data_IF_242597559557
#
_entry.id   IF_242597559557
#
_cell.length_a   1.000
_cell.length_b   1.000
_cell.length_c   1.000
_cell.angle_alpha   90.00
_cell.angle_beta   90.00
_cell.angle_gamma   90.00
#
_symmetry.space_group_name_H-M   'P 1'
#
loop_
_entity.id
_entity.type
_entity.pdbx_description
1 polymer ?
#
# COMPACT_ATOMS: atom_id res chain seq x y z
N UNK A 1 18.41 0.15 50.57
CA UNK A 1 18.86 -0.02 49.27
C UNK A 1 17.72 0.82 48.21
N UNK A 2 18.53 1.77 47.45
CA UNK A 2 17.99 2.71 46.87
C UNK A 2 18.83 3.28 45.89
N UNK A 3 18.61 2.75 45.10
CA UNK A 3 19.47 2.65 43.58
C UNK A 3 19.08 2.20 42.71
N UNK A 4 17.94 3.12 42.33
CA UNK A 4 16.98 3.54 41.08
C UNK A 4 18.43 3.35 39.93
N UNK A 5 18.24 2.87 38.45
CA UNK A 5 19.26 2.94 37.29
C UNK A 5 18.92 4.58 36.86
N UNK A 6 20.00 5.13 37.53
CA UNK A 6 19.67 6.57 37.11
C UNK A 6 19.63 7.19 35.47
N UNK A 7 19.75 6.37 35.16
CA UNK A 7 19.56 6.16 33.32
C UNK A 7 18.04 6.27 32.88
N UNK A 8 17.37 5.71 33.66
CA UNK A 8 15.93 6.12 33.64
C UNK A 8 15.29 7.12 33.48
N UNK A 9 16.05 8.07 34.10
CA UNK A 9 15.81 9.69 34.41
C UNK A 9 16.24 10.23 33.02
N UNK A 10 17.20 9.89 32.20
CA UNK A 10 17.37 10.27 30.68
C UNK A 10 16.55 10.39 29.67
N UNK A 11 16.20 11.54 29.24
CA UNK A 11 15.40 11.88 27.93
C UNK A 11 15.92 10.92 27.02
N UNK A 12 16.87 10.64 26.70
CA UNK A 12 17.13 9.69 25.53
C UNK A 12 17.16 8.32 25.60
N UNK A 13 16.64 7.57 27.03
CA UNK A 13 17.04 6.42 26.99
C UNK A 13 15.72 5.39 26.67
N UNK A 14 15.80 4.61 26.08
CA UNK A 14 14.53 3.64 25.13
C UNK A 14 13.63 3.14 25.99
N UNK A 15 13.59 2.65 27.33
CA UNK A 15 12.73 2.14 28.32
C UNK A 15 11.93 3.33 28.94
N UNK A 16 12.13 3.99 28.72
CA UNK A 16 11.24 5.55 29.37
C UNK A 16 9.59 5.41 28.49
N UNK A 17 8.90 5.56 29.31
CA UNK A 17 7.27 5.26 28.88
C UNK A 17 7.29 6.03 27.36
N UNK A 18 7.66 7.53 27.27
CA UNK A 18 7.94 8.44 26.30
C UNK A 18 8.23 7.85 25.13
N UNK A 19 9.45 7.35 24.94
CA UNK A 19 10.08 6.47 24.02
C UNK A 19 9.34 5.32 23.79
N UNK A 20 9.07 4.27 24.61
CA UNK A 20 8.18 3.18 24.39
C UNK A 20 7.08 3.68 23.30
N UNK A 21 6.02 4.37 24.05
CA UNK A 21 5.08 4.99 23.06
C UNK A 21 5.16 5.86 21.78
N UNK A 22 6.63 6.37 21.68
CA UNK A 22 6.68 7.40 20.43
C UNK A 22 7.25 6.18 19.60
N UNK A 23 7.86 4.93 19.83
CA UNK A 23 8.21 3.57 19.35
C UNK A 23 6.93 2.76 18.50
N UNK A 24 6.02 2.37 19.28
CA UNK A 24 4.84 2.23 19.34
C UNK A 24 3.77 2.78 18.26
N UNK A 25 3.90 4.43 18.55
CA UNK A 25 2.98 5.02 17.47
C UNK A 25 3.45 5.10 16.09
N UNK A 26 5.24 4.94 16.26
CA UNK A 26 5.68 4.71 14.65
C UNK A 26 4.98 3.20 14.26
N UNK A 27 5.05 2.00 14.65
CA UNK A 27 5.08 1.35 14.57
C UNK A 27 3.58 0.62 14.17
N UNK A 28 2.75 1.49 14.75
CA UNK A 28 0.97 1.10 14.48
C UNK A 28 0.95 2.02 12.75
N UNK A 29 1.93 3.10 12.81
CA UNK A 29 1.22 3.83 11.38
C UNK A 29 2.27 2.98 9.99
N UNK A 30 3.63 2.31 10.60
CA UNK A 30 3.86 1.61 9.57
C UNK A 30 3.06 0.62 9.07
N UNK A 31 2.47 0.21 9.85
CA UNK A 31 1.38 -1.70 9.79
C UNK A 31 0.63 -1.08 9.34
N UNK A 32 -0.43 0.44 9.61
CA UNK A 32 -1.38 0.64 8.67
C UNK A 32 -1.00 1.13 7.05
N UNK A 33 0.28 1.12 7.26
CA UNK A 33 1.32 1.64 5.52
C UNK A 33 0.96 0.53 5.23
N UNK A 34 1.18 -0.46 5.67
CA UNK A 34 2.04 -1.40 5.05
C UNK A 34 0.92 -2.36 4.74
N UNK A 35 -0.47 -2.65 5.34
CA UNK A 35 -1.99 -2.94 4.62
C UNK A 35 -1.91 -2.49 3.46
N UNK A 36 -1.62 -1.24 3.71
CA UNK A 36 -2.79 0.09 2.44
C UNK A 36 -2.22 -0.81 1.07
N UNK A 37 -0.56 -0.56 1.27
CA UNK A 37 0.89 -1.33 0.29
C UNK A 37 0.05 -2.31 -0.67
N UNK A 38 -0.52 -3.39 0.47
CA UNK A 38 -0.54 -4.67 0.30
C UNK A 38 -2.12 -5.04 -0.68
N UNK A 39 -3.05 -4.19 0.06
CA UNK A 39 -4.51 -3.79 -1.10
C UNK A 39 -4.01 -3.73 -2.21
N UNK A 40 -3.58 -2.52 -2.33
CA UNK A 40 -3.05 -1.91 -3.54
C UNK A 40 -2.34 -2.67 -4.59
N UNK A 41 -1.10 -3.81 -3.58
CA UNK A 41 -0.51 -4.57 -4.77
C UNK A 41 -1.35 -6.00 -4.72
N UNK A 42 -2.36 -5.98 -4.32
CA UNK A 42 -3.42 -7.48 -4.76
C UNK A 42 -4.40 -6.67 -6.08
N UNK A 43 -5.05 -5.37 -5.88
CA UNK A 43 -5.15 -4.53 -7.06
C UNK A 43 -4.85 -4.79 -8.05
N UNK A 44 -3.56 -4.47 -8.26
CA UNK A 44 -2.49 -4.66 -9.28
C UNK A 44 -2.49 -5.88 -9.89
N UNK A 45 -1.82 -6.95 -8.73
CA UNK A 45 -2.01 -8.05 -9.75
C UNK A 45 -3.13 -8.93 -10.37
N UNK A 46 -4.76 -8.41 -9.40
CA UNK A 46 -6.10 -8.88 -9.99
C UNK A 46 -5.84 -8.17 -11.34
N UNK A 47 -5.53 -6.72 -11.66
CA UNK A 47 -5.76 -6.12 -12.94
C UNK A 47 -4.91 -6.94 -14.21
N UNK A 48 -3.62 -7.15 -13.58
CA UNK A 48 -2.76 -7.88 -14.68
C UNK A 48 -3.04 -9.35 -15.10
N UNK A 49 -3.72 -9.88 -13.68
CA UNK A 49 -4.22 -11.36 -14.40
C UNK A 49 -5.68 -11.21 -15.59
N UNK A 50 -6.14 -10.07 -15.38
CA UNK A 50 -7.43 -9.65 -16.53
C UNK A 50 -6.77 -9.21 -17.74
N UNK A 51 -5.71 -8.25 -17.81
CA UNK A 51 -4.59 -8.16 -19.04
C UNK A 51 -4.46 -9.21 -19.73
N UNK A 52 -3.88 -10.21 -19.02
CA UNK A 52 -3.19 -11.32 -19.69
C UNK A 52 -4.62 -12.03 -19.97
N UNK A 53 -5.27 -12.34 -19.41
CA UNK A 53 -6.37 -13.67 -19.62
C UNK A 53 -7.65 -12.62 -21.23
N UNK A 54 -7.56 -11.53 -21.16
CA UNK A 54 -7.80 -10.53 -22.51
C UNK A 54 -6.45 -10.76 -23.45
N UNK A 55 -5.32 -10.48 -23.44
CA UNK A 55 -3.95 -10.79 -24.69
C UNK A 55 -4.03 -12.00 -24.88
N UNK A 56 -4.38 -13.04 -23.84
CA UNK A 56 -4.47 -14.94 -24.07
C UNK A 56 -5.27 -14.89 -25.45
N UNK A 57 -6.57 -14.65 -24.61
CA UNK A 57 -7.87 -14.52 -25.60
C UNK A 57 -7.80 -13.80 -26.74
N UNK A 58 -7.12 -12.71 -27.13
CA UNK A 58 -6.86 -12.38 -28.79
C UNK A 58 -5.77 -12.78 -28.96
N UNK A 59 -4.71 -13.53 -28.74
CA UNK A 59 -3.46 -14.42 -29.10
C UNK A 59 -4.11 -15.14 -30.04
N UNK A 60 -5.10 -15.93 -29.49
CA UNK A 60 -5.52 -17.17 -29.35
C UNK A 60 -6.35 -17.18 -30.44
N UNK A 61 -7.20 -15.88 -31.27
CA UNK A 61 -7.79 -15.43 -32.01
C UNK A 61 -9.40 -16.22 -31.93
N UNK A 62 -9.85 -16.32 -30.83
CA UNK A 62 -11.36 -16.74 -30.60
C UNK A 62 -12.19 -16.40 -30.72
N UNK A 63 -12.11 -14.72 -29.44
CA UNK A 63 -13.18 -14.17 -28.81
C UNK A 63 -13.32 -12.65 -29.94
N UNK A 64 -14.41 -12.45 -31.19
CA UNK A 64 -14.88 -11.45 -31.28
C UNK A 64 -15.09 -10.38 -30.02
N UNK A 65 -14.10 -8.91 -30.45
CA UNK A 65 -14.07 -8.27 -29.94
C UNK A 65 -15.13 -7.56 -29.25
N UNK A 66 -15.58 -8.01 -27.87
CA UNK A 66 -16.85 -7.49 -27.23
C UNK A 66 -16.05 -5.77 -26.87
N UNK A 67 -16.29 -4.68 -27.86
CA UNK A 67 -15.65 -3.49 -27.48
C UNK A 67 -15.62 -3.11 -26.33
N UNK A 68 -14.68 -1.92 -25.54
CA UNK A 68 -14.13 -1.69 -24.82
C UNK A 68 -15.77 -0.02 -24.10
N UNK A 69 -16.39 -1.14 -22.68
CA UNK A 69 -17.25 -0.08 -22.55
C UNK A 69 -16.21 0.26 -21.46
N UNK A 70 -14.92 0.01 -21.14
CA UNK A 70 -14.28 -0.09 -20.44
C UNK A 70 -12.88 1.27 -20.20
N UNK A 71 -12.70 1.53 -21.80
CA UNK A 71 -11.99 2.57 -22.14
C UNK A 71 -12.26 3.97 -21.38
N UNK A 72 -13.30 3.82 -20.91
CA UNK A 72 -13.80 5.63 -20.30
C UNK A 72 -13.74 5.75 -18.93
N UNK A 73 -13.07 4.69 -18.33
CA UNK A 73 -12.80 4.96 -16.74
C UNK A 73 -11.23 5.24 -16.75
N UNK A 74 -10.29 4.19 -17.80
CA UNK A 74 -9.12 4.49 -17.39
C UNK A 74 -8.23 6.07 -17.66
N UNK A 75 -8.97 6.17 -19.31
CA UNK A 75 -9.09 7.74 -19.46
C UNK A 75 -9.21 9.27 -18.37
N UNK A 76 -10.09 8.61 -17.91
CA UNK A 76 -10.51 9.65 -16.94
C UNK A 76 -9.48 9.88 -15.30
N UNK A 77 -9.23 8.64 -15.26
CA UNK A 77 -7.90 8.78 -14.11
C UNK A 77 -6.79 9.22 -14.79
N UNK A 78 -6.53 9.15 -15.22
CA UNK A 78 -5.29 9.61 -16.00
C UNK A 78 -5.09 11.14 -16.70
N UNK A 79 -6.17 11.59 -17.08
CA UNK A 79 -6.12 12.94 -17.71
C UNK A 79 -6.29 13.97 -16.18
N UNK A 80 -7.32 13.21 -14.92
CA UNK A 80 -7.01 14.07 -13.87
C UNK A 80 -5.90 14.04 -12.95
N UNK A 81 -5.03 12.89 -13.47
CA UNK A 81 -3.41 12.81 -12.70
C UNK A 81 -2.98 13.77 -13.58
N UNK A 82 -3.03 14.25 -14.76
CA UNK A 82 -2.14 14.97 -15.54
C UNK A 82 -2.37 16.54 -15.61
N UNK A 83 -3.38 17.14 -14.78
CA UNK A 83 -3.87 17.85 -14.96
C UNK A 83 -3.37 19.24 -13.32
N UNK A 84 -2.73 18.55 -12.27
CA UNK A 84 -2.27 19.00 -11.29
C UNK A 84 -0.37 19.21 -11.37
#
# INVERSE_FOLDING_TARGET
MGGGDLNLKKSWHPQTLRNVEKVWKAEQKYEAERKKIEELQRELQEERAREEMQRYAEDMGTVRSVGPRHELSVKRVHVLISLF
#
